data_IF_765557924816
#
_entry.id   IF_765557924816
#
_cell.length_a   1.000
_cell.length_b   1.000
_cell.length_c   1.000
_cell.angle_alpha   90.00
_cell.angle_beta   90.00
_cell.angle_gamma   90.00
#
_symmetry.space_group_name_H-M   'P 1'
#
loop_
_entity.id
_entity.type
_entity.pdbx_description
1 polymer ?
#
# COMPACT_ATOMS: atom_id res chain seq x y z
N UNK A 1 11.41 46.29 19.76
CA UNK A 1 12.44 46.19 18.93
C UNK A 1 13.24 45.12 18.72
N UNK A 2 13.44 43.90 17.79
CA UNK A 2 12.46 43.03 17.38
C UNK A 2 12.82 41.75 17.28
N UNK A 3 11.50 41.08 17.46
CA UNK A 3 11.38 39.60 17.49
C UNK A 3 12.26 38.94 16.37
N UNK A 4 13.33 38.47 16.67
CA UNK A 4 13.97 37.35 15.92
C UNK A 4 13.18 36.48 15.47
N UNK A 5 12.00 36.16 14.43
CA UNK A 5 10.91 35.00 13.78
C UNK A 5 12.31 34.26 13.48
N UNK A 6 12.73 33.26 13.82
CA UNK A 6 13.03 32.21 13.52
C UNK A 6 12.77 31.50 12.26
N UNK A 7 12.15 31.78 11.13
CA UNK A 7 11.74 30.92 10.04
C UNK A 7 12.08 29.53 9.93
N UNK A 8 11.17 28.42 10.30
CA UNK A 8 11.54 27.80 10.08
C UNK A 8 11.33 27.00 8.29
N UNK A 9 12.34 27.23 7.51
CA UNK A 9 12.10 26.73 6.26
C UNK A 9 12.00 25.26 6.28
N UNK A 10 10.63 25.20 5.80
CA UNK A 10 10.06 23.74 6.01
C UNK A 10 10.89 23.22 4.51
N UNK A 11 11.51 22.41 4.41
CA UNK A 11 12.31 21.15 3.79
C UNK A 11 11.52 20.92 2.43
N UNK A 12 11.61 21.15 1.23
CA UNK A 12 10.75 20.70 0.60
C UNK A 12 10.43 19.19 0.04
N UNK A 13 10.83 18.06 1.18
CA UNK A 13 10.38 16.91 1.33
C UNK A 13 9.25 16.80 2.43
N UNK A 14 8.65 17.89 2.81
CA UNK A 14 7.40 18.23 3.63
C UNK A 14 6.05 18.19 2.43
N UNK A 15 6.55 18.35 0.99
CA UNK A 15 5.21 18.37 0.27
C UNK A 15 5.49 16.99 -0.90
N UNK A 16 5.08 15.61 -0.04
CA UNK A 16 4.47 14.39 -0.57
C UNK A 16 3.26 14.50 0.16
N UNK A 17 2.61 15.27 -0.34
CA UNK A 17 1.33 15.46 0.39
C UNK A 17 0.83 13.61 0.80
N UNK A 18 0.50 13.59 1.76
CA UNK A 18 0.02 11.86 2.51
C UNK A 18 -1.81 11.95 1.87
N UNK A 19 -1.93 12.13 0.29
CA UNK A 19 -3.23 11.91 -0.06
C UNK A 19 -3.31 10.36 0.11
N UNK A 20 -4.32 10.04 0.57
CA UNK A 20 -4.93 8.36 0.79
C UNK A 20 -5.66 8.48 -0.86
N UNK A 21 -4.54 8.58 -1.66
CA UNK A 21 -5.19 8.27 -3.37
C UNK A 21 -5.55 6.35 -3.01
N UNK A 22 -6.19 5.99 -3.00
CA UNK A 22 -6.64 4.42 -3.23
C UNK A 22 -5.59 4.09 -4.99
N UNK A 23 -4.66 3.54 -5.06
CA UNK A 23 -4.26 3.30 -6.04
C UNK A 23 -4.55 2.88 -7.20
N UNK A 24 -4.28 3.20 -8.01
CA UNK A 24 -5.31 3.26 -9.30
C UNK A 24 -5.06 2.03 -10.38
N UNK A 25 -3.59 1.39 -9.87
CA UNK A 25 -3.41 0.21 -9.90
C UNK A 25 -2.59 -0.87 -9.69
N UNK A 26 -2.50 -2.14 -9.68
CA UNK A 26 -1.38 -3.21 -8.47
C UNK A 26 0.26 -3.21 -8.95
N UNK A 27 0.18 -2.49 -10.46
CA UNK A 27 1.67 -2.62 -10.37
C UNK A 27 1.78 -1.16 -9.53
N UNK A 28 1.45 0.17 -9.37
CA UNK A 28 1.73 1.21 -8.23
C UNK A 28 1.50 1.01 -7.05
N UNK A 29 1.04 0.35 -6.86
CA UNK A 29 0.92 -0.57 -5.03
C UNK A 29 1.99 -0.80 -5.03
N UNK A 30 2.02 -2.54 -5.38
CA UNK A 30 3.63 -3.04 -5.32
C UNK A 30 4.55 -1.75 -5.37
N UNK A 31 5.12 -1.37 -5.96
CA UNK A 31 5.81 -0.47 -5.89
C UNK A 31 5.78 0.57 -5.08
N UNK A 32 4.70 1.06 -4.25
CA UNK A 32 4.81 2.23 -3.45
C UNK A 32 5.27 1.18 -1.90
N UNK A 33 4.39 0.08 -2.01
CA UNK A 33 4.93 -0.74 -1.08
C UNK A 33 6.29 -1.14 -0.98
N UNK A 34 7.35 -1.94 -1.74
CA UNK A 34 8.48 -1.67 -2.01
C UNK A 34 9.41 -0.27 -1.54
N UNK A 35 8.65 0.65 -1.77
CA UNK A 35 9.77 2.16 -1.52
C UNK A 35 9.71 1.93 -0.21
N UNK A 36 8.50 1.87 0.40
CA UNK A 36 7.80 2.19 2.09
C UNK A 36 8.24 1.17 2.86
N UNK A 37 8.82 -0.19 2.22
CA UNK A 37 9.47 -0.72 3.23
C UNK A 37 10.92 -0.58 3.54
N UNK A 38 11.22 -0.38 2.26
CA UNK A 38 13.10 0.42 2.41
C UNK A 38 13.06 1.66 3.49
N UNK A 39 11.99 2.50 3.24
CA UNK A 39 11.90 3.93 4.53
C UNK A 39 11.78 3.46 5.27
N UNK A 40 10.63 2.32 6.21
CA UNK A 40 10.86 1.82 7.50
C UNK A 40 11.41 1.12 7.89
N UNK A 41 12.43 0.30 7.01
CA UNK A 41 13.74 -0.05 7.22
C UNK A 41 14.92 0.61 7.35
N UNK A 42 14.95 1.93 6.95
CA UNK A 42 15.90 3.00 7.00
C UNK A 42 15.34 3.42 8.41
N UNK A 43 14.32 3.44 8.79
CA UNK A 43 13.71 4.40 10.49
C UNK A 43 13.43 3.14 11.59
N UNK A 44 14.01 2.20 11.14
CA UNK A 44 13.97 0.63 12.07
C UNK A 44 12.45 0.63 12.63
N UNK A 45 11.18 0.98 11.58
CA UNK A 45 9.83 0.60 12.02
C UNK A 45 9.63 -0.73 11.37
N UNK A 46 9.95 -1.75 12.79
CA UNK A 46 9.57 -3.40 12.35
C UNK A 46 8.73 -3.09 11.83
N UNK A 47 7.63 -2.72 12.69
CA UNK A 47 5.73 -2.84 12.76
C UNK A 47 5.62 -2.74 11.67
N UNK A 48 5.58 -1.95 10.67
CA UNK A 48 5.60 -1.28 9.20
C UNK A 48 6.03 -2.04 7.90
N UNK A 49 7.39 -2.58 8.50
CA UNK A 49 7.58 -3.36 7.47
C UNK A 49 7.33 -4.69 7.68
N UNK A 50 6.67 -5.40 8.25
CA UNK A 50 6.27 -6.95 8.72
C UNK A 50 4.45 -6.29 8.06
N UNK A 51 3.78 -5.29 8.30
CA UNK A 51 2.59 -5.40 7.50
C UNK A 51 2.77 -4.87 5.69
N UNK A 52 3.73 -4.45 5.66
CA UNK A 52 3.60 -4.25 4.55
C UNK A 52 4.60 -5.07 3.52
N UNK A 53 5.21 -6.09 4.27
CA UNK A 53 5.45 -7.27 3.45
C UNK A 53 4.88 -8.39 3.10
N UNK A 54 3.82 -8.90 4.10
CA UNK A 54 2.56 -9.42 4.14
C UNK A 54 1.93 -8.65 3.29
N UNK A 55 1.45 -7.73 3.02
CA UNK A 55 0.96 -6.88 1.46
C UNK A 55 1.36 -6.90 0.39
N UNK A 56 2.86 -6.95 0.41
CA UNK A 56 3.42 -6.70 -1.20
C UNK A 56 3.71 -8.60 -1.58
N UNK A 57 3.10 -9.58 -0.72
CA UNK A 57 3.18 -10.98 -1.27
C UNK A 57 1.81 -11.17 -1.55
N UNK A 58 0.28 -10.81 -0.59
CA UNK A 58 -0.73 -10.86 -1.29
C UNK A 58 -1.19 -10.51 -2.35
N UNK A 59 -0.32 -8.97 -2.71
CA UNK A 59 -0.35 -8.21 -3.88
C UNK A 59 0.22 -9.06 -4.95
N UNK A 60 1.52 -9.41 -4.86
CA UNK A 60 1.88 -10.41 -6.02
C UNK A 60 1.50 -11.68 -6.59
N UNK A 61 0.75 -12.45 -5.49
CA UNK A 61 -0.09 -13.57 -5.79
C UNK A 61 -1.25 -12.96 -6.33
N UNK A 62 -1.83 -12.31 -6.04
CA UNK A 62 -2.74 -11.84 -6.63
C UNK A 62 -2.94 -11.50 -8.38
N UNK A 63 -1.75 -10.74 -8.31
CA UNK A 63 -1.42 -10.23 -10.22
C UNK A 63 -0.97 -11.64 -10.64
N UNK A 64 -0.57 -12.76 -10.32
CA UNK A 64 -0.04 -13.93 -10.67
C UNK A 64 -1.37 -14.92 -10.59
N UNK A 65 -2.93 -14.91 -9.86
CA UNK A 65 -3.74 -15.11 -10.24
C UNK A 65 -4.58 -14.85 -11.65
N UNK A 66 -4.81 -13.47 -11.35
CA UNK A 66 -5.18 -12.18 -12.27
C UNK A 66 -4.91 -11.86 -13.37
N UNK A 67 -3.67 -12.47 -14.21
CA UNK A 67 -2.95 -11.61 -15.00
C UNK A 67 -3.01 -10.12 -16.17
N UNK A 68 -5.14 -10.48 -16.26
CA UNK A 68 -5.51 -9.94 -17.22
C UNK A 68 -6.29 -8.62 -16.53
N UNK A 69 -6.11 -8.62 -14.98
CA UNK A 69 -6.46 -7.84 -14.25
C UNK A 69 -5.14 -6.43 -13.59
N UNK A 70 -5.62 -5.33 -13.41
CA UNK A 70 -4.59 -4.52 -13.50
C UNK A 70 -4.87 -3.13 -12.29
N UNK A 71 -6.43 -3.63 -11.63
CA UNK A 71 -7.24 -2.41 -11.09
C UNK A 71 -5.81 -2.43 -9.99
N UNK A 72 -6.12 -2.09 -8.45
CA UNK A 72 -5.38 -2.27 -7.33
C UNK A 72 -6.78 -2.85 -6.58
N UNK A 73 -6.35 -4.04 -6.18
CA UNK A 73 -7.36 -5.23 -5.29
C UNK A 73 -7.61 -4.37 -3.88
N UNK A 74 -8.79 -4.65 -3.59
CA UNK A 74 -9.41 -4.40 -2.30
C UNK A 74 -8.98 -5.49 -1.27
N UNK A 75 -8.74 -4.88 -0.53
CA UNK A 75 -8.66 -6.38 0.81
C UNK A 75 -9.77 -7.71 0.83
N UNK A 76 -10.77 -7.10 0.24
CA UNK A 76 -11.81 -8.47 -0.01
C UNK A 76 -11.43 -9.31 -0.90
N UNK A 77 -10.88 -8.52 -2.07
CA UNK A 77 -10.83 -9.31 -3.38
C UNK A 77 -9.16 -10.17 -2.99
N UNK A 78 -8.57 -9.60 -2.77
CA UNK A 78 -6.98 -10.52 -1.89
C UNK A 78 -7.39 -11.38 -1.04
N UNK A 79 -8.09 -11.27 0.06
CA UNK A 79 -8.91 -12.29 0.98
C UNK A 79 -9.62 -13.25 0.24
N UNK A 80 -10.42 -13.03 -0.59
CA UNK A 80 -11.41 -14.19 -1.55
C UNK A 80 -10.05 -14.73 -2.52
N UNK A 81 -9.28 -14.35 -3.04
CA UNK A 81 -8.30 -14.91 -3.63
C UNK A 81 -7.58 -16.01 -2.90
N UNK A 82 -7.17 -15.94 -2.18
CA UNK A 82 -6.81 -16.87 -1.10
C UNK A 82 -7.42 -17.57 -0.42
N UNK A 83 -8.95 -17.14 -0.38
CA UNK A 83 -9.28 -17.55 0.61
C UNK A 83 -11.16 -18.02 -0.07
N UNK A 84 -10.98 -18.55 -1.42
CA UNK A 84 -12.41 -18.84 -2.10
C UNK A 84 -13.06 -19.90 -1.66
N UNK A 85 -13.50 -20.29 -0.49
CA UNK A 85 -14.52 -21.09 -0.23
C UNK A 85 -15.02 -20.36 1.02
N UNK A 86 -14.20 -19.33 1.60
CA UNK A 86 -14.80 -18.60 3.03
C UNK A 86 -16.37 -17.69 2.56
N UNK A 87 -16.94 -17.94 3.95
CA UNK A 87 -18.75 -17.41 3.01
C UNK A 87 -18.68 -15.96 2.71
N UNK A 88 -18.07 -15.48 2.67
CA UNK A 88 -18.05 -14.09 1.91
C UNK A 88 -17.37 -14.00 0.49
N UNK A 89 -16.89 -14.71 -0.26
CA UNK A 89 -16.45 -14.97 -1.47
C UNK A 89 -17.04 -16.00 -2.38
N UNK A 90 -18.15 -16.53 -1.40
CA UNK A 90 -19.08 -17.57 -2.12
C UNK A 90 -20.22 -17.11 -3.41
N UNK A 91 -19.76 -17.06 -4.96
CA UNK A 91 -20.87 -16.60 -5.94
C UNK A 91 -21.21 -17.56 -6.00
N UNK A 92 -22.57 -17.53 -5.64
CA UNK A 92 -23.76 -18.74 -6.46
C UNK A 92 -24.06 -18.71 -8.23
N UNK A 93 -23.46 -19.26 -8.80
CA UNK A 93 -24.69 -19.34 -10.34
C UNK A 93 -25.87 -19.91 -10.29
N UNK A 94 -26.60 -18.81 -10.70
CA UNK A 94 -27.95 -19.00 -10.93
C UNK A 94 -28.85 -19.88 -11.56
#
# INVERSE_FOLDING_TARGET
MVLQKTSRKMNSSQLASRAADSMKSIDEHIKKDQSEIEAARASGDEAKVRHLTEELHSLEEYKEHNPGDKHDPTSLELYCDANPEAEECRVYDD
#
